data_IF_287661649099
#
_entry.id   IF_287661649099
#
_cell.length_a   1.000
_cell.length_b   1.000
_cell.length_c   1.000
_cell.angle_alpha   90.00
_cell.angle_beta   90.00
_cell.angle_gamma   90.00
#
_symmetry.space_group_name_H-M   'P 1'
#
loop_
_entity.id
_entity.type
_entity.pdbx_description
1 polymer ?
#
# COMPACT_ATOMS: atom_id res chain seq x y z
N UNK A 1 -25.18 7.92 -17.50
CA UNK A 1 -23.99 7.87 -17.85
C UNK A 1 -23.46 8.99 -18.50
N UNK A 2 -22.04 10.01 -17.87
CA UNK A 2 -21.50 10.35 -19.32
C UNK A 2 -20.44 9.47 -19.81
N UNK A 3 -20.12 10.55 -20.97
CA UNK A 3 -19.37 9.84 -22.06
C UNK A 3 -18.31 9.45 -22.05
N UNK A 4 -17.65 10.20 -20.63
CA UNK A 4 -16.14 10.22 -19.90
C UNK A 4 -16.48 8.65 -19.13
N UNK A 5 -17.43 8.70 -18.52
CA UNK A 5 -17.19 7.07 -18.03
C UNK A 5 -17.67 6.04 -19.24
N UNK A 6 -18.69 5.82 -20.01
CA UNK A 6 -18.06 4.94 -21.32
C UNK A 6 -16.77 5.16 -21.86
N UNK A 7 -16.00 5.91 -22.01
CA UNK A 7 -15.01 5.40 -22.53
C UNK A 7 -13.70 4.86 -21.66
N UNK A 8 -13.84 5.18 -20.29
CA UNK A 8 -13.20 5.13 -19.11
C UNK A 8 -13.56 3.23 -18.80
N UNK A 9 -14.76 2.98 -18.78
CA UNK A 9 -15.21 1.39 -18.95
C UNK A 9 -14.62 0.43 -20.12
N UNK A 10 -15.05 1.16 -21.50
CA UNK A 10 -14.40 0.85 -22.88
C UNK A 10 -12.91 0.15 -22.59
N UNK A 11 -11.81 1.28 -21.97
CA UNK A 11 -10.88 1.16 -21.54
C UNK A 11 -10.07 0.25 -20.85
N UNK A 12 -11.33 -0.14 -19.69
CA UNK A 12 -10.55 -1.17 -18.80
C UNK A 12 -11.33 -2.64 -19.02
N UNK A 13 -12.51 -2.28 -19.84
CA UNK A 13 -12.85 -3.72 -20.62
C UNK A 13 -11.62 -4.28 -21.29
N UNK A 14 -11.28 -3.72 -22.46
CA UNK A 14 -9.75 -3.60 -23.31
C UNK A 14 -8.68 -4.30 -22.66
N UNK A 15 -7.90 -3.47 -20.98
CA UNK A 15 -7.40 -3.62 -20.90
C UNK A 15 -7.39 -5.12 -19.65
N UNK A 16 -8.42 -5.39 -19.30
CA UNK A 16 -8.71 -6.86 -18.83
C UNK A 16 -8.64 -7.90 -19.77
N UNK A 17 -8.64 -7.81 -20.99
CA UNK A 17 -8.37 -9.10 -22.08
C UNK A 17 -6.67 -8.79 -22.35
N UNK A 18 -6.12 -8.06 -21.68
CA UNK A 18 -4.68 -8.43 -21.68
C UNK A 18 -4.21 -9.44 -20.47
N UNK A 19 -3.22 -9.54 -20.75
CA UNK A 19 -2.02 -10.66 -19.58
C UNK A 19 -1.76 -9.59 -19.02
N UNK A 20 -1.94 -10.01 -17.60
CA UNK A 20 -2.17 -8.92 -16.03
C UNK A 20 -1.45 -7.80 -15.74
N UNK A 21 0.11 -8.55 -16.43
CA UNK A 21 1.34 -7.31 -15.75
C UNK A 21 1.23 -6.57 -17.05
N UNK A 22 1.18 -6.92 -18.17
CA UNK A 22 0.89 -6.00 -19.52
C UNK A 22 0.07 -4.71 -19.36
N UNK A 23 -1.35 -5.22 -18.89
CA UNK A 23 -1.94 -4.14 -18.72
C UNK A 23 -2.15 -3.47 -17.55
N UNK A 24 -1.32 -3.69 -16.58
CA UNK A 24 -0.73 -2.83 -15.51
C UNK A 24 -0.09 -1.84 -15.50
N UNK A 25 1.25 -2.48 -16.70
CA UNK A 25 1.93 -1.45 -17.26
C UNK A 25 1.66 -0.18 -18.17
N UNK A 26 0.71 -0.55 -19.09
CA UNK A 26 -0.42 -0.20 -20.09
C UNK A 26 -1.10 1.03 -19.19
N UNK A 27 -1.52 0.83 -18.31
CA UNK A 27 -2.28 1.66 -17.22
C UNK A 27 -1.54 2.58 -16.63
N UNK A 28 -0.49 1.95 -16.31
CA UNK A 28 0.76 3.49 -15.30
C UNK A 28 0.98 4.12 -16.67
N UNK A 29 1.68 3.42 -17.72
CA UNK A 29 1.94 4.86 -18.63
C UNK A 29 0.80 5.21 -19.40
N UNK A 30 -0.03 4.93 -19.58
CA UNK A 30 -1.45 6.17 -19.86
C UNK A 30 -1.99 6.91 -18.45
N UNK A 31 -2.01 6.88 -17.47
CA UNK A 31 -1.49 7.51 -16.44
C UNK A 31 -0.49 8.71 -16.06
N UNK A 32 0.20 8.47 -16.81
CA UNK A 32 1.67 9.34 -16.84
C UNK A 32 1.80 10.20 -17.58
N UNK A 33 1.11 9.73 -18.78
CA UNK A 33 0.67 10.61 -20.26
C UNK A 33 -0.21 10.98 -20.81
N UNK A 34 -0.96 10.77 -20.26
CA UNK A 34 -2.87 11.18 -20.64
C UNK A 34 -2.69 12.33 -19.54
N UNK A 35 -3.64 13.34 -20.59
CA UNK A 35 -4.10 14.16 -19.17
C UNK A 35 -5.53 13.91 -18.90
N UNK A 36 -5.71 14.06 -17.82
CA UNK A 36 -7.00 13.23 -17.04
C UNK A 36 -7.31 14.16 -16.22
N UNK A 37 -8.89 15.03 -16.22
CA UNK A 37 -9.66 15.77 -15.33
C UNK A 37 -9.48 15.49 -14.33
N UNK A 38 -9.33 16.44 -13.35
CA UNK A 38 -9.27 16.58 -11.77
C UNK A 38 -10.48 15.95 -11.52
N UNK A 39 -10.43 15.14 -10.46
CA UNK A 39 -11.13 14.90 -10.03
C UNK A 39 -12.21 16.12 -9.14
N UNK A 40 -13.24 16.00 -9.15
CA UNK A 40 -14.30 17.05 -8.39
C UNK A 40 -13.96 17.05 -7.05
N UNK A 41 -13.75 18.64 -5.99
CA UNK A 41 -13.05 18.89 -4.99
C UNK A 41 -14.06 17.70 -4.07
N UNK A 42 -13.78 17.28 -3.17
CA UNK A 42 -14.21 16.45 -1.95
C UNK A 42 -15.24 17.49 -1.07
N UNK A 43 -16.20 17.01 -0.53
CA UNK A 43 -16.99 17.90 0.57
C UNK A 43 -16.20 17.91 1.58
N UNK A 44 -15.98 19.14 2.24
CA UNK A 44 -15.38 18.94 3.49
C UNK A 44 -15.35 18.38 4.77
N UNK A 45 -16.44 17.94 4.72
CA UNK A 45 -17.18 16.81 5.83
C UNK A 45 -16.37 15.35 5.99
N UNK A 46 -15.61 15.31 4.72
CA UNK A 46 -14.64 14.17 4.29
C UNK A 46 -13.44 14.35 4.53
N UNK A 47 -12.89 15.89 5.18
CA UNK A 47 -11.20 16.02 5.78
C UNK A 47 -11.48 15.49 7.14
N UNK A 48 -10.00 15.10 7.17
CA UNK A 48 -9.11 13.96 8.17
C UNK A 48 -7.83 14.44 8.16
N UNK A 49 -7.35 14.06 9.44
CA UNK A 49 -5.91 14.29 9.34
C UNK A 49 -5.11 12.49 10.49
N UNK A 50 -4.09 12.05 9.85
CA UNK A 50 -3.67 11.19 10.36
C UNK A 50 -1.99 11.26 10.27
N UNK A 51 -1.37 11.16 11.66
CA UNK A 51 -0.19 11.43 11.48
C UNK A 51 0.51 12.68 11.21
N UNK A 52 -0.33 13.83 11.61
CA UNK A 52 -0.23 15.25 11.60
C UNK A 52 -0.27 15.54 9.83
N UNK A 53 -0.46 14.89 8.98
CA UNK A 53 -0.79 14.99 7.31
C UNK A 53 -2.50 15.40 7.47
N UNK A 54 -2.51 16.70 6.98
CA UNK A 54 -4.16 16.89 6.60
C UNK A 54 -4.37 16.17 5.10
N UNK A 55 -5.50 15.50 5.46
CA UNK A 55 -5.86 14.77 3.81
C UNK A 55 -7.22 15.81 3.90
N UNK A 56 -7.53 15.36 2.03
CA UNK A 56 -8.69 15.61 1.94
C UNK A 56 -10.03 15.07 2.25
N UNK A 57 -9.77 13.70 2.01
CA UNK A 57 -10.99 12.37 2.37
C UNK A 57 -9.54 11.37 2.83
N UNK A 58 -10.47 10.66 3.65
CA UNK A 58 -10.08 9.33 4.15
C UNK A 58 -9.33 8.05 3.21
N UNK A 59 -9.45 7.87 1.97
CA UNK A 59 -9.59 6.91 1.01
C UNK A 59 -8.24 7.16 0.15
N UNK A 60 -7.14 6.54 0.47
CA UNK A 60 -5.54 6.63 0.05
C UNK A 60 -5.30 5.63 -1.47
N UNK A 61 -4.40 5.29 -2.10
CA UNK A 61 -4.23 4.57 -2.83
C UNK A 61 -3.24 3.84 -2.02
N UNK A 62 -3.05 2.75 -2.04
CA UNK A 62 -2.14 1.24 -1.64
C UNK A 62 -0.66 1.44 -2.58
N UNK A 63 0.09 1.09 -1.72
CA UNK A 63 1.66 0.73 -2.67
C UNK A 63 1.21 -0.60 -3.37
N UNK A 64 1.92 -1.05 -4.82
CA UNK A 64 1.63 -2.00 -5.68
C UNK A 64 1.35 -1.36 -7.20
N UNK A 65 0.80 -0.57 -7.01
CA UNK A 65 0.26 0.25 -8.21
C UNK A 65 1.40 0.91 -8.94
N UNK A 66 1.49 1.98 -8.66
CA UNK A 66 2.74 2.89 -9.13
C UNK A 66 3.54 2.55 -8.68
N UNK A 67 4.39 1.39 -8.69
CA UNK A 67 6.41 1.30 -8.00
C UNK A 67 7.41 1.60 -8.18
N UNK A 68 7.24 3.13 -9.17
CA UNK A 68 8.28 3.80 -9.35
C UNK A 68 7.83 5.15 -9.22
N UNK A 69 6.48 4.90 -8.85
CA UNK A 69 6.11 6.99 -8.73
C UNK A 69 6.15 7.59 -10.23
N UNK A 70 5.97 6.42 -10.99
CA UNK A 70 5.78 7.21 -12.74
C UNK A 70 4.80 8.00 -13.02
N UNK A 71 3.45 7.87 -12.64
CA UNK A 71 1.71 8.05 -12.76
C UNK A 71 1.70 9.37 -11.61
N UNK A 72 2.58 9.61 -11.07
CA UNK A 72 1.68 10.43 -9.59
C UNK A 72 1.00 11.75 -10.12
N UNK A 73 1.24 12.31 -11.57
CA UNK A 73 0.48 13.60 -11.84
C UNK A 73 -1.08 13.30 -12.09
N UNK A 74 -1.62 11.12 -13.11
CA UNK A 74 -2.38 10.99 -13.19
C UNK A 74 -3.40 10.72 -12.03
N UNK A 75 -2.50 9.89 -10.98
CA UNK A 75 -2.59 9.55 -9.73
C UNK A 75 -3.72 10.26 -8.44
N UNK A 76 -2.80 11.74 -8.75
CA UNK A 76 -2.92 13.08 -8.26
C UNK A 76 -4.64 13.58 -8.62
N UNK A 77 -5.55 13.11 -9.86
CA UNK A 77 -6.16 13.58 -10.39
C UNK A 77 -7.53 13.10 -10.38
N UNK A 78 -7.60 11.15 -9.62
CA UNK A 78 -8.30 10.62 -9.46
C UNK A 78 -9.10 11.06 -7.91
N UNK A 79 -8.84 11.61 -7.34
CA UNK A 79 -9.31 12.26 -6.29
C UNK A 79 -9.00 11.51 -4.45
N UNK A 80 -7.93 10.42 -4.93
CA UNK A 80 -7.73 9.89 -3.68
C UNK A 80 -6.81 10.70 -2.92
N UNK A 81 -7.43 10.89 -1.59
CA UNK A 81 -6.57 11.80 -0.08
C UNK A 81 -5.22 11.88 -0.08
N UNK A 82 -4.70 10.89 -0.65
CA UNK A 82 -3.26 10.58 -0.28
C UNK A 82 -3.07 9.42 -1.38
N UNK A 83 -1.89 9.19 -1.78
CA UNK A 83 -0.80 8.23 -2.82
C UNK A 83 0.35 7.88 -2.23
N UNK A 84 0.06 6.31 -1.95
CA UNK A 84 1.34 5.53 -1.78
C UNK A 84 1.99 5.08 -3.35
N UNK A 85 3.37 4.76 -3.58
CA UNK A 85 3.71 4.46 -4.51
C UNK A 85 5.09 3.43 -3.69
N UNK A 86 5.90 2.23 -4.75
CA UNK A 86 6.43 1.74 -4.12
C UNK A 86 5.78 0.41 -4.06
N UNK A 87 6.65 -1.01 -3.87
CA UNK A 87 7.80 -1.17 -2.83
C UNK A 87 9.03 -0.24 -3.51
N UNK A 88 10.04 0.38 -3.35
CA UNK A 88 11.02 0.42 -4.05
C UNK A 88 12.12 -0.05 -2.96
N UNK A 89 13.33 -0.40 -3.66
CA UNK A 89 14.32 -0.99 -2.88
C UNK A 89 15.42 0.08 -2.95
N UNK A 90 16.88 0.08 -2.66
CA UNK A 90 17.72 1.07 -2.43
C UNK A 90 18.22 0.66 -3.68
N UNK A 91 18.12 -0.67 -4.61
CA UNK A 91 18.63 -1.37 -5.72
C UNK A 91 18.26 -1.56 -6.73
N UNK A 92 17.96 -1.34 -8.18
CA UNK A 92 16.89 -1.73 -8.87
C UNK A 92 17.04 -3.56 -8.60
N UNK A 93 15.69 -4.10 -8.94
CA UNK A 93 15.23 -5.12 -8.76
C UNK A 93 14.22 -5.78 -9.57
N UNK A 94 14.46 -6.81 -10.49
CA UNK A 94 13.60 -7.22 -11.60
C UNK A 94 12.24 -8.08 -11.10
N UNK A 95 12.87 -8.33 -9.62
CA UNK A 95 11.45 -8.97 -9.13
C UNK A 95 11.76 -10.72 -9.39
N UNK A 96 10.44 -11.40 -9.06
CA UNK A 96 10.29 -13.05 -9.38
C UNK A 96 10.32 -12.78 -11.49
N UNK A 97 10.28 -14.06 -11.46
CA UNK A 97 10.07 -14.47 -12.55
C UNK A 97 8.51 -14.59 -13.45
N UNK A 98 8.21 -14.35 -14.46
CA UNK A 98 7.00 -14.26 -14.93
C UNK A 98 6.46 -15.90 -15.09
N UNK A 99 4.87 -15.79 -15.56
CA UNK A 99 3.99 -15.03 -14.66
C UNK A 99 3.85 -14.88 -13.36
N UNK A 100 4.07 -14.32 -12.84
CA UNK A 100 3.58 -13.50 -11.47
C UNK A 100 2.30 -12.64 -10.95
N UNK A 101 1.84 -12.69 -11.25
CA UNK A 101 0.27 -11.54 -11.23
C UNK A 101 -1.02 -12.46 -12.35
N UNK A 102 -2.20 -12.73 -11.05
CA UNK A 102 -2.77 -14.15 -11.42
C UNK A 102 -4.48 -13.54 -11.62
N UNK A 103 -5.25 -13.00 -12.41
CA UNK A 103 -6.34 -12.48 -11.88
C UNK A 103 -7.30 -13.65 -11.96
N UNK A 104 -7.77 -13.84 -10.73
CA UNK A 104 -9.32 -14.76 -9.89
C UNK A 104 -10.70 -13.75 -10.54
N UNK A 105 -10.92 -13.60 -11.45
CA UNK A 105 -12.05 -12.99 -11.77
C UNK A 105 -13.36 -13.63 -11.62
N UNK A 106 -13.47 -14.77 -11.09
CA UNK A 106 -14.93 -15.75 -10.61
C UNK A 106 -14.60 -15.46 -9.09
N UNK A 107 -13.76 -14.91 -7.92
CA UNK A 107 -13.37 -14.45 -7.14
C UNK A 107 -13.39 -13.19 -6.78
N UNK A 108 -13.01 -11.55 -7.60
CA UNK A 108 -13.20 -11.00 -7.05
C UNK A 108 -11.77 -10.67 -6.84
N UNK A 109 -10.92 -11.36 -7.29
CA UNK A 109 -9.60 -11.61 -6.30
C UNK A 109 -8.38 -11.26 -7.39
N UNK A 110 -7.01 -11.25 -6.27
CA UNK A 110 -5.43 -11.18 -7.66
C UNK A 110 -4.78 -11.88 -6.89
N UNK A 111 -3.77 -12.80 -7.19
CA UNK A 111 -2.61 -13.33 -6.38
C UNK A 111 -1.62 -12.88 -7.27
N UNK A 112 -0.61 -12.54 -6.53
CA UNK A 112 0.93 -11.68 -7.24
C UNK A 112 1.61 -12.52 -6.31
N UNK A 113 3.23 -12.63 -7.46
CA UNK A 113 4.10 -12.56 -6.49
C UNK A 113 5.26 -11.90 -7.15
N UNK A 114 5.00 -10.03 -7.19
CA UNK A 114 6.06 -9.35 -7.72
C UNK A 114 7.41 -9.10 -7.18
N UNK A 115 7.43 -9.84 -6.20
CA UNK A 115 8.84 -9.41 -5.47
C UNK A 115 9.92 -8.41 -5.72
N UNK A 116 8.95 -7.40 -5.07
CA UNK A 116 9.43 -6.07 -5.29
C UNK A 116 9.86 -5.39 -6.82
N UNK A 117 9.58 -5.84 -7.82
CA UNK A 117 10.38 -5.14 -9.00
C UNK A 117 10.22 -3.86 -9.14
N UNK A 118 10.96 -2.90 -9.38
CA UNK A 118 11.52 -1.73 -8.80
C UNK A 118 12.47 -1.10 -9.84
N UNK A 119 12.53 0.34 -10.03
CA UNK A 119 13.95 0.78 -10.73
C UNK A 119 14.91 1.62 -10.04
N UNK A 120 15.11 0.91 -8.56
CA UNK A 120 15.78 1.66 -7.27
C UNK A 120 15.50 3.21 -7.15
N UNK A 121 16.35 3.09 -5.93
CA UNK A 121 15.85 4.58 -5.41
C UNK A 121 16.08 5.90 -6.14
N UNK A 122 17.07 5.92 -6.70
CA UNK A 122 17.44 6.97 -7.61
C UNK A 122 16.42 7.22 -9.19
N UNK A 123 15.44 6.30 -9.60
CA UNK A 123 15.02 6.72 -10.32
C UNK A 123 13.77 7.51 -10.00
N UNK A 124 13.65 6.28 -8.15
CA UNK A 124 12.39 6.71 -7.43
C UNK A 124 11.86 8.05 -7.18
N UNK A 125 13.48 8.43 -6.88
CA UNK A 125 13.29 9.99 -6.01
C UNK A 125 13.81 11.34 -6.91
N UNK A 126 14.18 10.79 -8.54
CA UNK A 126 13.93 11.82 -9.45
C UNK A 126 12.40 11.88 -9.64
N UNK A 127 11.34 11.07 -9.81
CA UNK A 127 10.06 10.46 -10.24
C UNK A 127 9.63 11.73 -8.93
N UNK A 128 9.74 11.39 -7.75
CA UNK A 128 9.07 12.29 -6.25
C UNK A 128 9.82 13.65 -6.52
N UNK A 129 10.41 13.97 -6.87
CA UNK A 129 10.99 15.54 -7.16
C UNK A 129 10.06 16.25 -8.26
N UNK A 130 9.42 15.54 -9.12
CA UNK A 130 8.03 16.15 -9.82
C UNK A 130 6.68 16.07 -9.45
N UNK A 131 6.51 15.01 -8.19
CA UNK A 131 5.17 14.94 -7.71
C UNK A 131 4.40 16.69 -7.14
N UNK A 132 3.07 16.72 -7.89
CA UNK A 132 2.02 17.60 -7.43
C UNK A 132 2.28 18.02 -6.17
N UNK A 133 2.49 19.17 -5.95
CA UNK A 133 2.55 19.81 -4.63
C UNK A 133 0.98 19.74 -3.81
N UNK A 134 -0.05 18.91 -4.26
CA UNK A 134 -1.44 19.27 -3.66
C UNK A 134 -1.78 17.86 -2.98
N UNK A 135 -0.76 17.04 -3.48
CA UNK A 135 -0.71 15.22 -3.33
C UNK A 135 -0.31 15.10 -2.25
N UNK A 136 -0.39 14.59 -0.68
CA UNK A 136 0.27 13.77 -0.25
C UNK A 136 0.53 12.59 -0.61
N UNK A 137 1.97 12.14 -0.84
CA UNK A 137 2.66 10.96 -1.59
C UNK A 137 3.92 10.17 -0.26
N UNK A 138 3.30 8.99 -0.23
CA UNK A 138 4.47 7.89 0.46
C UNK A 138 5.12 7.83 -0.40
N UNK A 139 6.26 7.05 0.44
CA UNK A 139 7.19 6.11 -0.50
C UNK A 139 6.79 4.73 0.65
N UNK A 140 7.18 3.95 0.00
CA UNK A 140 6.64 2.33 0.54
C UNK A 140 8.02 1.72 0.11
N UNK A 141 8.72 1.70 1.11
CA UNK A 141 9.95 1.01 1.32
C UNK A 141 10.08 -0.27 1.22
N UNK A 142 11.08 -1.07 0.92
CA UNK A 142 11.37 -2.89 1.12
C UNK A 142 12.84 -2.81 1.01
N UNK A 143 13.03 -4.50 1.15
CA UNK A 143 14.55 -4.42 1.17
C UNK A 143 14.98 -5.29 -0.13
N UNK A 144 16.60 -5.00 -0.47
CA UNK A 144 16.37 -6.24 -1.99
C UNK A 144 16.56 -7.62 -1.31
N UNK A 145 16.64 -8.48 -2.38
CA UNK A 145 16.10 -10.39 -2.43
C UNK A 145 17.36 -10.16 -1.66
N UNK A 146 18.61 -10.11 -2.17
CA UNK A 146 20.13 -10.24 -1.81
C UNK A 146 20.98 -10.06 -0.91
N UNK A 147 20.16 -8.88 -0.39
CA UNK A 147 20.73 -8.11 1.25
C UNK A 147 20.29 -8.85 2.05
N UNK A 148 21.68 -8.90 3.21
CA UNK A 148 21.72 -9.67 4.45
C UNK A 148 21.20 -8.76 5.52
N UNK A 149 21.61 -7.72 5.47
CA UNK A 149 21.19 -6.72 6.73
C UNK A 149 19.79 -5.75 5.83
N UNK A 150 18.46 -6.40 6.33
CA UNK A 150 17.58 -5.97 4.98
C UNK A 150 17.19 -4.68 6.19
N UNK A 151 17.37 -4.17 7.38
CA UNK A 151 17.31 -3.03 8.16
C UNK A 151 18.10 -2.13 7.24
N UNK A 152 19.32 -2.48 6.97
CA UNK A 152 19.89 -0.99 6.43
C UNK A 152 19.23 -0.45 5.14
N UNK A 153 18.76 -1.42 3.97
CA UNK A 153 17.93 -1.18 3.33
C UNK A 153 17.01 -0.37 3.40
N UNK A 154 16.09 -0.46 4.40
CA UNK A 154 14.90 0.65 5.04
C UNK A 154 15.90 2.01 5.46
N UNK A 155 17.03 1.42 5.98
CA UNK A 155 17.33 3.22 6.54
C UNK A 155 18.23 3.92 5.40
N UNK A 156 18.82 3.45 4.33
CA UNK A 156 18.91 4.07 3.39
C UNK A 156 17.62 4.75 2.54
N UNK A 157 16.58 4.04 2.09
CA UNK A 157 15.28 4.47 1.73
C UNK A 157 14.82 5.47 2.00
N UNK A 158 14.80 5.73 3.49
CA UNK A 158 14.39 6.68 4.23
C UNK A 158 15.78 8.35 4.56
N UNK A 159 16.58 7.67 4.49
CA UNK A 159 17.43 8.82 4.35
C UNK A 159 18.06 9.16 2.69
N UNK A 160 17.57 8.27 1.63
CA UNK A 160 17.52 9.06 0.25
C UNK A 160 16.75 9.60 0.00
N UNK A 161 15.23 9.63 0.64
CA UNK A 161 14.06 10.03 -0.02
C UNK A 161 13.59 11.05 1.54
N UNK A 162 14.32 11.62 1.98
CA UNK A 162 14.32 12.75 2.79
C UNK A 162 13.82 13.94 2.63
N UNK A 163 12.55 14.28 2.48
CA UNK A 163 12.43 15.56 1.91
C UNK A 163 11.73 15.50 0.31
N UNK A 164 11.65 14.26 -0.10
CA UNK A 164 10.89 14.06 -1.12
C UNK A 164 9.53 13.47 -0.80
N UNK A 165 9.35 12.41 0.07
CA UNK A 165 7.60 11.72 0.27
C UNK A 165 7.16 12.82 1.60
N UNK A 166 6.29 12.73 1.49
CA UNK A 166 5.10 13.20 2.51
C UNK A 166 5.13 12.44 3.67
N UNK A 167 5.38 10.57 3.73
CA UNK A 167 5.70 9.43 4.67
C UNK A 167 6.37 8.77 3.57
N UNK A 168 6.50 7.91 4.80
CA UNK A 168 7.41 6.68 4.35
C UNK A 168 6.29 5.33 5.04
N UNK A 169 6.71 4.26 4.17
CA UNK A 169 6.29 2.70 4.90
C UNK A 169 7.18 1.81 5.24
N UNK A 170 7.34 1.59 5.98
CA UNK A 170 8.24 0.12 6.04
C UNK A 170 7.44 -1.00 6.30
N UNK A 171 7.74 -1.47 4.81
CA UNK A 171 6.86 -2.57 4.44
C UNK A 171 7.83 -3.84 4.98
N UNK A 172 7.30 -4.84 5.86
CA UNK A 172 7.89 -5.97 6.36
C UNK A 172 6.90 -7.17 6.11
N UNK A 173 5.75 -6.82 5.26
CA UNK A 173 4.50 -7.61 4.95
C UNK A 173 4.65 -8.53 4.21
N UNK A 174 5.77 -8.37 2.95
CA UNK A 174 5.53 -9.06 1.88
C UNK A 174 5.70 -10.53 1.89
N UNK A 175 5.01 -11.31 1.19
CA UNK A 175 5.28 -12.72 1.69
C UNK A 175 6.29 -13.24 0.23
N UNK A 176 6.43 -12.41 -0.76
CA UNK A 176 7.39 -12.85 -2.25
C UNK A 176 8.83 -12.68 -2.03
N UNK A 177 9.50 -11.76 -1.00
CA UNK A 177 10.45 -11.80 -0.55
C UNK A 177 10.99 -13.12 0.20
N UNK A 178 12.44 -13.57 0.39
CA UNK A 178 12.66 -14.67 1.29
C UNK A 178 12.87 -13.81 2.72
N UNK A 179 12.52 -14.14 3.35
CA UNK A 179 12.80 -13.91 5.38
C UNK A 179 12.39 -12.37 5.32
N UNK A 180 11.97 -11.93 4.38
CA UNK A 180 11.31 -10.79 5.08
C UNK A 180 10.32 -10.80 6.20
N UNK A 181 8.75 -11.23 5.74
CA UNK A 181 7.96 -11.68 7.39
C UNK A 181 8.86 -12.11 8.92
N UNK A 182 9.87 -12.02 8.68
CA UNK A 182 10.82 -12.80 10.06
C UNK A 182 11.43 -11.46 10.98
N UNK A 183 10.98 -9.77 9.87
CA UNK A 183 11.41 -8.82 10.99
C UNK A 183 9.99 -8.56 11.31
N UNK A 184 8.75 -8.96 11.08
CA UNK A 184 7.95 -9.16 12.43
C UNK A 184 8.26 -9.50 13.57
N UNK A 185 9.15 -10.40 13.44
CA UNK A 185 9.45 -11.05 14.76
C UNK A 185 9.89 -10.76 16.18
N UNK A 186 9.66 -9.97 17.26
CA UNK A 186 9.57 -8.95 18.33
C UNK A 186 11.32 -8.76 18.12
N UNK A 187 12.32 -9.27 18.58
CA UNK A 187 13.65 -8.81 18.18
C UNK A 187 14.00 -8.02 17.19
N UNK A 188 13.79 -8.57 16.15
CA UNK A 188 14.10 -7.90 14.51
C UNK A 188 13.41 -6.84 14.66
N UNK A 189 12.24 -6.83 14.87
CA UNK A 189 11.47 -5.46 15.05
C UNK A 189 12.28 -4.61 15.74
N UNK A 190 12.44 -4.85 16.59
CA UNK A 190 12.70 -3.84 17.76
C UNK A 190 14.24 -3.10 17.28
N UNK A 191 15.01 -4.33 16.15
CA UNK A 191 16.51 -3.18 15.72
C UNK A 191 16.19 -2.57 14.86
N UNK A 192 14.95 -3.59 13.57
CA UNK A 192 14.94 -2.72 12.97
C UNK A 192 14.06 -0.75 13.22
N UNK A 193 13.41 -1.17 13.78
CA UNK A 193 12.30 0.28 14.54
C UNK A 193 13.11 1.02 15.32
N UNK A 194 14.22 0.78 16.10
CA UNK A 194 14.91 1.75 16.44
C UNK A 194 16.23 1.87 15.81
N UNK A 195 16.78 1.28 14.57
CA UNK A 195 17.95 2.18 13.36
C UNK A 195 16.95 2.85 12.31
N UNK A 196 15.07 3.08 12.21
CA UNK A 196 14.61 3.54 11.63
C UNK A 196 14.25 5.16 12.60
N UNK A 197 13.68 5.12 13.83
CA UNK A 197 14.27 5.66 14.72
C UNK A 197 15.27 6.72 14.87
N UNK A 198 16.66 6.20 15.38
CA UNK A 198 18.08 6.82 14.75
C UNK A 198 17.79 7.43 13.65
N UNK A 199 17.73 6.94 12.02
CA UNK A 199 17.78 7.99 11.63
C UNK A 199 16.94 8.97 11.31
N UNK A 200 15.95 9.25 11.65
CA UNK A 200 14.94 10.33 11.80
C UNK A 200 15.53 11.18 12.43
N UNK A 201 15.09 12.82 12.02
CA UNK A 201 15.01 13.62 13.19
C UNK A 201 14.12 13.65 14.50
N UNK A 202 14.96 13.88 15.31
CA UNK A 202 14.37 14.08 16.74
C UNK A 202 12.44 14.17 16.79
N UNK A 203 12.11 13.83 17.33
CA UNK A 203 10.35 14.00 17.87
C UNK A 203 9.89 15.54 17.78
N UNK A 204 9.13 16.13 17.19
CA UNK A 204 8.85 17.58 17.14
C UNK A 204 9.97 18.37 16.46
N UNK A 205 10.93 17.77 15.96
CA UNK A 205 11.34 18.80 15.08
C UNK A 205 11.13 19.24 13.78
N UNK A 206 11.48 20.15 13.22
CA UNK A 206 11.41 20.29 11.76
C UNK A 206 11.87 19.50 10.30
N UNK A 207 11.26 18.93 9.36
CA UNK A 207 11.28 17.59 8.77
C UNK A 207 10.70 16.34 9.24
N UNK A 208 10.79 15.81 10.22
CA UNK A 208 10.48 14.56 10.60
C UNK A 208 9.59 14.21 9.83
N UNK A 209 9.64 13.32 9.08
CA UNK A 209 8.56 12.84 8.75
C UNK A 209 7.25 11.88 8.94
N UNK A 210 6.19 11.25 9.16
CA UNK A 210 5.49 10.25 9.38
C UNK A 210 6.06 8.93 8.86
N UNK A 211 6.57 8.27 9.60
CA UNK A 211 6.67 6.44 9.05
C UNK A 211 5.58 5.82 9.93
N UNK A 212 5.34 5.03 8.54
CA UNK A 212 4.02 3.82 8.79
C UNK A 212 4.57 2.46 8.60
N UNK A 213 4.52 1.56 9.62
CA UNK A 213 4.97 -0.13 10.01
C UNK A 213 3.90 -0.79 9.20
N UNK A 214 4.03 -1.62 8.21
CA UNK A 214 2.56 -2.42 6.97
C UNK A 214 2.96 -3.99 7.35
N UNK A 215 2.30 -4.63 8.01
CA UNK A 215 1.94 -6.04 8.64
C UNK A 215 1.26 -6.82 8.05
N UNK A 216 1.36 -7.64 7.60
CA UNK A 216 1.12 -8.92 7.33
C UNK A 216 -0.15 -9.48 8.34
N UNK A 217 -1.67 -10.05 6.98
CA UNK A 217 -3.01 -10.56 8.26
C UNK A 217 -3.10 -11.48 8.14
N UNK A 218 -2.00 -12.56 8.48
CA UNK A 218 -1.59 -13.70 8.60
C UNK A 218 -1.24 -13.98 10.01
N UNK A 219 -1.12 -13.08 10.94
CA UNK A 219 -0.91 -12.72 11.68
C UNK A 219 -1.63 -13.27 13.31
N UNK A 220 -1.52 -13.78 14.15
CA UNK A 220 -2.19 -14.23 15.48
C UNK A 220 -2.52 -12.88 15.85
N UNK A 221 -3.47 -13.00 16.60
CA UNK A 221 -3.94 -11.63 17.83
C UNK A 221 -2.66 -11.24 18.83
N UNK A 222 -1.96 -12.00 19.48
CA UNK A 222 -0.82 -11.98 20.15
C UNK A 222 0.10 -11.38 19.53
N UNK A 223 0.71 -11.27 18.42
CA UNK A 223 1.76 -11.58 17.09
C UNK A 223 1.51 -9.88 17.20
N UNK A 224 0.04 -9.41 16.49
CA UNK A 224 -0.38 -8.06 16.21
C UNK A 224 0.03 -7.18 17.50
N UNK A 225 -0.29 -7.97 18.65
CA UNK A 225 -0.08 -7.00 20.06
C UNK A 225 1.19 -6.95 20.18
N UNK A 226 1.89 -8.05 20.02
CA UNK A 226 3.71 -7.83 20.06
C UNK A 226 4.00 -6.67 19.46
N UNK A 227 3.79 -6.47 18.16
CA UNK A 227 3.91 -5.44 16.92
C UNK A 227 3.43 -4.11 17.06
N UNK A 228 2.29 -4.18 17.87
CA UNK A 228 1.53 -2.83 17.86
C UNK A 228 2.81 -2.35 19.36
N UNK A 229 2.97 -2.71 20.33
CA UNK A 229 3.65 -2.33 21.18
C UNK A 229 5.18 -2.04 21.01
N UNK A 230 5.56 -2.56 20.32
CA UNK A 230 6.75 -2.45 19.22
C UNK A 230 6.84 -0.86 18.61
N UNK A 231 5.87 -0.92 17.41
CA UNK A 231 5.32 0.50 16.96
C UNK A 231 5.30 1.66 17.60
N UNK A 232 4.65 1.26 19.61
CA UNK A 232 4.49 2.63 20.22
C UNK A 232 5.88 3.12 20.79
N UNK A 233 6.27 1.89 21.08
CA UNK A 233 7.89 1.90 22.02
C UNK A 233 8.87 3.13 20.67
N UNK A 234 8.68 2.36 19.44
CA UNK A 234 9.78 3.15 18.56
C UNK A 234 9.55 4.51 17.91
N UNK A 235 7.82 5.11 18.60
CA UNK A 235 7.53 6.32 17.85
C UNK A 235 7.17 6.23 16.50
N UNK A 236 6.40 4.61 16.39
CA UNK A 236 6.13 4.48 14.60
C UNK A 236 4.77 5.23 14.66
N UNK A 237 4.16 6.01 13.44
CA UNK A 237 3.09 7.06 13.69
C UNK A 237 1.95 6.86 13.26
N UNK A 238 1.90 5.36 12.74
CA UNK A 238 0.64 4.85 11.64
C UNK A 238 1.19 3.09 11.62
N UNK A 239 -0.19 1.95 11.95
CA UNK A 239 0.03 1.24 11.27
C UNK A 239 -1.16 0.26 9.92
N UNK A 240 -0.47 -0.15 9.12
CA UNK A 240 -1.13 -0.54 7.89
C UNK A 240 -1.26 -1.89 7.97
N UNK A 241 -2.69 -1.99 7.95
CA UNK A 241 -3.67 -3.60 8.58
C UNK A 241 -4.06 -3.31 7.24
N UNK A 242 -3.95 -4.86 6.32
CA UNK A 242 -3.02 -5.08 6.00
C UNK A 242 -2.37 -5.40 4.35
N UNK A 243 -1.49 -6.25 4.43
CA UNK A 243 -0.61 -6.99 3.13
C UNK A 243 -1.60 -7.78 2.71
N UNK A 244 -1.34 -8.24 1.58
CA UNK A 244 -2.18 -9.96 0.95
C UNK A 244 -1.95 -11.17 1.62
N UNK A 245 -2.13 -11.84 1.87
CA UNK A 245 -2.60 -13.09 2.65
C UNK A 245 -1.96 -14.69 2.15
N UNK A 246 -0.88 -15.43 2.49
CA UNK A 246 -0.66 -16.60 1.73
C UNK A 246 -1.48 -17.62 1.93
N UNK A 247 -3.10 -17.39 2.77
CA UNK A 247 -4.26 -18.36 3.18
C UNK A 247 -4.94 -18.42 1.79
N UNK A 248 -5.30 -19.89 1.32
CA UNK A 248 -6.35 -19.86 0.52
C UNK A 248 -7.70 -20.38 0.99
N UNK A 249 -8.83 -19.29 1.60
CA UNK A 249 -9.72 -19.92 1.89
C UNK A 249 -10.80 -20.85 0.55
N UNK A 250 -11.29 -22.30 1.62
CA UNK A 250 -12.10 -23.04 0.95
C UNK A 250 -12.76 -22.14 0.03
N UNK A 251 -13.58 -22.37 -1.52
CA UNK A 251 -14.31 -22.04 -2.54
C UNK A 251 -13.91 -21.19 -3.36
N UNK A 252 -12.40 -20.63 -3.56
CA UNK A 252 -12.09 -20.23 -4.55
C UNK A 252 -12.59 -21.10 -5.89
N UNK A 253 -12.77 -20.21 -7.19
CA UNK A 253 -13.44 -21.09 -7.96
C UNK A 253 -12.72 -20.84 -9.07
N UNK A 254 -11.73 -19.94 -8.98
CA UNK A 254 -11.06 -19.23 -10.46
C UNK A 254 -9.99 -20.53 -10.51
N UNK A 255 -9.57 -20.96 -12.20
CA UNK A 255 -8.20 -22.12 -11.90
C UNK A 255 -7.01 -21.49 -11.37
N UNK A 256 -6.83 -20.54 -11.36
CA UNK A 256 -5.79 -19.86 -10.66
C UNK A 256 -5.67 -19.79 -9.00
N UNK A 257 -6.83 -20.75 -8.23
CA UNK A 257 -6.45 -20.82 -6.78
C UNK A 257 -5.31 -20.95 -6.10
N UNK A 258 -4.97 -22.04 -6.83
CA UNK A 258 -3.67 -22.87 -6.08
C UNK A 258 -2.12 -22.08 -6.20
N UNK A 259 -2.62 -20.89 -7.12
CA UNK A 259 -0.98 -20.40 -7.62
C UNK A 259 -0.48 -19.84 -6.60
N UNK A 260 1.01 -19.68 -6.07
CA UNK A 260 1.78 -19.43 -5.28
C UNK A 260 1.68 -17.74 -4.80
N UNK A 261 1.75 -16.84 -4.08
CA UNK A 261 1.56 -16.08 -3.89
C UNK A 261 0.73 -14.84 -2.66
N UNK A 262 0.74 -13.60 -2.59
CA UNK A 262 -0.12 -12.96 -2.07
C UNK A 262 -1.63 -13.03 -2.21
N UNK A 263 -2.61 -13.69 -2.05
CA UNK A 263 -4.14 -13.36 -2.36
C UNK A 263 -4.69 -11.60 -1.70
N UNK A 264 -5.14 -11.28 -2.56
CA UNK A 264 -5.47 -9.92 -2.34
C UNK A 264 -7.79 -9.66 -2.86
N UNK A 265 -8.39 -9.29 -2.61
CA UNK A 265 -9.56 -8.92 -3.14
C UNK A 265 -10.65 -9.47 -2.37
N UNK A 266 -12.02 -9.32 -2.16
CA UNK A 266 -12.82 -9.84 -1.81
C UNK A 266 -12.92 -11.00 -1.43
N UNK A 267 -11.92 -12.36 -0.97
CA UNK A 267 -11.78 -13.16 -0.09
C UNK A 267 -10.71 -12.71 0.97
N UNK A 268 -9.68 -11.90 0.89
CA UNK A 268 -8.97 -11.17 2.13
C UNK A 268 -9.97 -10.77 2.62
N UNK A 269 -11.35 -10.11 2.79
CA UNK A 269 -12.09 -9.40 3.92
C UNK A 269 -12.21 -9.53 5.06
N UNK A 270 -12.41 -11.45 5.39
CA UNK A 270 -12.86 -11.46 7.00
C UNK A 270 -11.16 -11.43 7.84
N UNK A 271 -10.30 -12.13 7.36
CA UNK A 271 -8.92 -11.98 7.49
C UNK A 271 -8.51 -10.42 7.89
N UNK A 272 -8.29 -9.20 6.59
CA UNK A 272 -8.33 -8.24 6.77
C UNK A 272 -8.78 -7.82 7.94
N UNK A 273 -10.21 -7.86 8.00
CA UNK A 273 -10.87 -7.28 9.43
C UNK A 273 -10.87 -7.96 10.66
N UNK A 274 -10.29 -9.30 10.64
CA UNK A 274 -9.77 -9.62 12.03
C UNK A 274 -8.61 -9.21 12.36
N UNK A 275 -7.77 -9.08 11.61
CA UNK A 275 -5.98 -8.58 11.87
C UNK A 275 -6.69 -7.13 12.34
N UNK A 276 -7.29 -6.14 11.91
CA UNK A 276 -7.44 -5.05 12.01
C UNK A 276 -8.02 -4.61 13.52
N UNK A 277 -9.35 -5.54 13.76
CA UNK A 277 -9.90 -5.86 15.12
C UNK A 277 -8.93 -5.88 16.11
N UNK A 278 -7.73 -6.85 15.70
CA UNK A 278 -6.82 -7.31 16.81
C UNK A 278 -5.91 -5.98 16.90
N UNK A 279 -5.68 -5.79 15.86
CA UNK A 279 -4.87 -4.01 15.96
C UNK A 279 -5.45 -2.81 16.67
N UNK A 280 -6.64 -2.60 16.54
CA UNK A 280 -7.54 -1.43 17.34
C UNK A 280 -8.19 -1.86 18.98
N UNK A 281 -7.66 -3.21 19.29
CA UNK A 281 -8.00 -3.62 20.53
C UNK A 281 -6.32 -3.30 21.39
N UNK A 282 -5.45 -4.14 20.59
CA UNK A 282 -4.52 -3.71 21.01
C UNK A 282 -3.78 -2.02 21.27
N UNK A 283 -4.22 -1.17 19.78
CA UNK A 283 -3.70 -0.55 20.13
C UNK A 283 -4.12 0.76 20.90
N UNK A 284 -5.54 0.69 21.41
CA UNK A 284 -6.43 1.27 21.84
C UNK A 284 -6.43 3.14 22.24
N UNK A 285 -6.07 3.45 20.44
CA UNK A 285 -6.01 5.08 20.38
C UNK A 285 -4.75 5.43 20.46
N UNK A 286 -3.93 4.79 20.89
CA UNK A 286 -2.36 4.97 21.17
C UNK A 286 -1.61 4.74 19.80
N UNK A 287 -2.01 4.61 18.33
CA UNK A 287 -1.41 4.10 17.18
C UNK A 287 -2.49 4.49 16.08
N UNK A 288 -2.66 5.13 15.59
CA UNK A 288 -3.21 5.09 14.58
C UNK A 288 -3.52 4.20 13.49
N UNK A 289 -4.26 3.56 12.94
CA UNK A 289 -4.80 2.52 12.31
C UNK A 289 -5.24 2.80 10.59
N UNK A 290 -4.58 2.34 9.39
CA UNK A 290 -4.80 2.46 8.14
C UNK A 290 -5.36 0.87 7.71
N UNK A 291 -6.74 0.76 7.41
CA UNK A 291 -6.96 -0.62 6.79
C UNK A 291 -7.00 -0.58 5.40
N UNK A 292 -6.48 -1.57 4.85
CA UNK A 292 -5.86 -2.33 3.69
C UNK A 292 -6.76 -3.29 3.38
N UNK A 293 -7.29 -4.02 2.32
CA UNK A 293 -7.88 -5.51 1.43
C UNK A 293 -9.16 -5.47 1.87
N UNK A 294 -9.81 -6.12 0.36
CA UNK A 294 -10.56 -6.61 0.48
C UNK A 294 -12.10 -5.45 0.73
N UNK A 295 -11.74 -3.92 0.37
CA UNK A 295 -12.34 -2.62 0.56
C UNK A 295 -13.02 -2.40 -0.83
N UNK A 296 -13.89 -2.57 -1.29
CA UNK A 296 -14.60 -2.82 -2.82
C UNK A 296 -16.03 -1.36 -2.82
N UNK A 297 -16.49 -1.14 -1.69
CA UNK A 297 -17.01 -0.30 -1.43
C UNK A 297 -17.23 0.87 -0.38
N UNK A 298 -17.99 2.20 -0.42
CA UNK A 298 -17.74 3.23 0.31
C UNK A 298 -18.25 2.29 1.43
N UNK A 299 -19.50 1.51 1.53
CA UNK A 299 -19.82 0.90 2.69
C UNK A 299 -18.75 -0.04 3.70
N UNK A 300 -18.13 -0.43 2.82
CA UNK A 300 -17.05 -1.33 3.09
C UNK A 300 -15.47 -0.64 4.08
N UNK A 301 -15.53 0.75 2.88
CA UNK A 301 -14.57 1.61 3.87
C UNK A 301 -15.07 2.75 4.85
N UNK A 302 -16.05 2.49 5.10
CA UNK A 302 -17.12 3.08 6.82
C UNK A 302 -16.81 2.06 7.38
N UNK A 303 -17.44 1.01 6.88
CA UNK A 303 -17.14 -0.35 8.15
C UNK A 303 -15.50 -0.79 8.67
N UNK A 304 -14.61 -0.50 7.75
CA UNK A 304 -13.01 -0.76 8.36
C UNK A 304 -13.22 0.70 9.64
N UNK A 305 -13.66 1.97 8.95
CA UNK A 305 -13.25 3.27 10.34
C UNK A 305 -14.15 2.98 11.03
N UNK A 306 -15.08 2.25 11.15
CA UNK A 306 -16.21 1.23 12.49
C UNK A 306 -15.08 0.73 13.56
N UNK A 307 -14.26 -0.23 12.67
CA UNK A 307 -13.36 -1.10 13.03
C UNK A 307 -12.40 -0.93 13.81
N UNK A 308 -11.98 0.80 13.92
CA UNK A 308 -10.96 1.63 14.59
C UNK A 308 -10.28 2.29 13.59
N UNK A 309 -10.08 1.87 11.82
CA UNK A 309 -9.39 2.70 10.89
C UNK A 309 -9.45 4.47 10.73
N UNK A 310 -8.54 5.07 10.98
CA UNK A 310 -8.37 6.77 10.74
C UNK A 310 -8.75 6.52 9.16
N UNK A 311 -8.15 6.00 8.67
CA UNK A 311 -8.25 5.83 6.87
C UNK A 311 -8.22 4.47 6.61
N UNK A 312 -8.54 4.87 5.07
CA UNK A 312 -8.38 3.38 4.20
C UNK A 312 -7.51 3.53 3.30
N UNK A 313 -7.18 2.50 2.62
CA UNK A 313 -6.28 2.48 0.87
C UNK A 313 -6.63 1.35 0.37
N UNK A 314 -7.38 2.08 -0.88
CA UNK A 314 -7.23 0.86 -1.98
C UNK A 314 -6.04 0.47 -2.54
N UNK A 315 -6.28 -1.45 -2.78
CA UNK A 315 -5.54 -1.72 -3.61
C UNK A 315 -5.48 -2.07 -4.70
N UNK A 316 -4.50 -2.62 -5.71
CA UNK A 316 -4.66 -2.86 -7.16
C UNK A 316 -6.21 -3.34 -7.92
N UNK A 317 -6.51 -3.94 -7.23
CA UNK A 317 -7.71 -4.59 -7.82
C UNK A 317 -8.56 -4.30 -8.19
N UNK A 318 -9.01 -2.99 -7.31
CA UNK A 318 -10.09 -1.86 -8.25
C UNK A 318 -9.47 -0.85 -9.16
N UNK A 319 -8.85 -1.28 -9.90
CA UNK A 319 -7.79 -0.53 -10.87
C UNK A 319 -8.50 -1.96 -12.10
N UNK A 320 -8.50 -2.99 -11.89
CA UNK A 320 -8.66 -3.71 -12.52
C UNK A 320 -10.09 -3.90 -12.97
N UNK A 321 -10.69 -3.80 -12.15
CA UNK A 321 -12.51 -3.45 -12.28
C UNK A 321 -13.12 -2.52 -12.16
N UNK A 322 -13.99 -1.73 -13.14
CA UNK A 322 -14.55 -0.58 -13.48
C UNK A 322 -15.16 -0.40 -11.96
N UNK A 323 -16.25 -1.17 -10.98
CA UNK A 323 -16.32 -0.36 -10.07
C UNK A 323 -15.76 0.29 -9.37
N UNK A 324 -16.17 1.90 -9.90
CA UNK A 324 -15.76 2.76 -8.89
C UNK A 324 -16.62 2.63 -7.81
N UNK A 325 -16.49 2.70 -6.45
CA UNK A 325 -16.98 3.06 -5.32
C UNK A 325 -17.78 4.31 -5.81
N UNK A 326 -18.87 4.42 -5.75
CA UNK A 326 -19.60 5.41 -5.43
C UNK A 326 -19.97 5.50 -4.17
N UNK A 327 -18.41 6.34 -3.33
CA UNK A 327 -18.65 7.38 -2.93
C UNK A 327 -19.89 8.19 -2.13
#
# INVERSE_FOLDING_TARGET
>A
MSLTETLSDWGAAALRRLEPETAHQLAIKGLARLPLPAAAPDDPILRTRLAGLDLPNPVGLAAGLDKNAEALRGLSQLGFGFVECGSVTPRPQAGNPRPRLFRLAEDEAVINRMGFNNAGLDVFAGHLRRAPARTVVGANLGANKDTEDKAADYVEGLRRLEGLAGYFTINISSPNTPGLRALQGRQALDDLLGRIDQARPPVGAPGRRPVFLKIAPDLSAAEIAEIVEAAVDHGIDALIVSNTTLARPAGLASPHADESGGLSGAPLTPLAEQALRAAAESAQGRLPLIAVGGIGSGEDAYRRIRLGASVVQLSLIHISEPTRPRL
#
